data_IF_267942133544
#
_entry.id   IF_267942133544
#
_cell.length_a   1.000
_cell.length_b   1.000
_cell.length_c   1.000
_cell.angle_alpha   90.00
_cell.angle_beta   90.00
_cell.angle_gamma   90.00
#
_symmetry.space_group_name_H-M   'P 1'
#
loop_
_entity.id
_entity.type
_entity.pdbx_description
1 polymer ?
#
# COMPACT_ATOMS: atom_id res chain seq x y z
N UNK A 1 -1.23 16.60 -23.07
CA UNK A 1 -0.19 16.92 -22.05
C UNK A 1 -0.70 16.99 -21.00
N UNK A 2 -0.12 16.27 -20.27
CA UNK A 2 -0.50 15.74 -18.51
C UNK A 2 -0.34 16.73 -17.41
N UNK A 3 -1.13 16.99 -16.66
CA UNK A 3 -0.48 17.50 -15.59
C UNK A 3 0.56 16.94 -14.58
N UNK A 4 1.68 17.51 -14.02
CA UNK A 4 2.67 17.04 -12.88
C UNK A 4 1.37 16.69 -11.97
N UNK A 5 2.34 15.53 -11.24
CA UNK A 5 1.60 15.35 -9.65
C UNK A 5 2.46 15.87 -8.45
N UNK A 6 2.82 17.29 -9.30
CA UNK A 6 3.72 18.62 -7.94
C UNK A 6 2.70 18.50 -6.74
N UNK A 7 3.06 18.04 -5.56
CA UNK A 7 2.19 18.22 -4.04
C UNK A 7 1.06 17.68 -4.25
N UNK A 8 1.11 16.27 -4.93
CA UNK A 8 0.36 15.35 -4.63
C UNK A 8 0.73 13.95 -4.08
N UNK A 9 -0.26 13.80 -2.78
CA UNK A 9 0.29 12.71 -1.66
C UNK A 9 -0.61 11.39 -2.43
N UNK A 10 0.49 10.53 -2.42
CA UNK A 10 -0.20 9.21 -2.50
C UNK A 10 0.13 8.06 -1.87
N UNK A 11 -0.47 7.00 -1.69
CA UNK A 11 -0.76 5.80 -0.81
C UNK A 11 -0.70 4.86 -1.54
N UNK A 12 0.13 3.70 -1.76
CA UNK A 12 0.68 2.54 -2.38
C UNK A 12 0.81 1.24 -1.52
N UNK A 13 -0.21 0.47 -1.49
CA UNK A 13 -0.20 -0.41 -0.73
C UNK A 13 0.92 -1.94 -1.38
N UNK A 14 1.28 -2.57 -0.87
CA UNK A 14 2.19 -3.74 -1.64
C UNK A 14 2.89 -3.46 -2.37
N UNK A 15 3.62 -2.28 -2.00
CA UNK A 15 4.86 -1.45 -2.69
C UNK A 15 5.91 -1.98 -3.10
N UNK A 16 6.83 -3.01 -2.20
CA UNK A 16 7.96 -3.38 -1.62
C UNK A 16 8.33 -4.15 -3.07
N UNK A 17 7.45 -4.77 -3.78
CA UNK A 17 7.91 -5.41 -5.18
C UNK A 17 6.93 -5.33 -5.99
N UNK A 18 7.41 -5.55 -7.65
CA UNK A 18 6.51 -5.60 -8.54
C UNK A 18 5.64 -4.92 -9.07
N UNK A 19 4.71 -5.18 -8.87
CA UNK A 19 3.33 -4.17 -10.07
C UNK A 19 3.42 -2.29 -8.80
N UNK A 20 3.62 -2.75 -7.44
CA UNK A 20 2.97 -1.43 -6.58
C UNK A 20 4.45 -0.88 -6.47
N UNK A 21 5.61 -1.43 -6.56
CA UNK A 21 6.75 -0.79 -6.44
C UNK A 21 7.23 0.25 -7.78
N UNK A 22 6.79 -0.49 -9.20
CA UNK A 22 6.67 0.05 -10.07
C UNK A 22 5.55 1.30 -10.33
N UNK A 23 4.60 1.45 -9.97
CA UNK A 23 3.66 2.55 -9.48
C UNK A 23 4.08 3.62 -8.72
N UNK A 24 4.78 3.18 -7.38
CA UNK A 24 5.45 4.11 -6.16
C UNK A 24 6.32 4.91 -7.48
N UNK A 25 7.30 4.35 -7.57
CA UNK A 25 8.62 4.90 -8.54
C UNK A 25 8.13 6.13 -9.86
N UNK A 26 7.01 5.14 -10.28
CA UNK A 26 6.76 6.23 -11.28
C UNK A 26 6.04 7.65 -11.02
N UNK A 27 5.32 7.43 -9.74
CA UNK A 27 4.51 8.52 -9.37
C UNK A 27 5.24 9.61 -8.25
N UNK A 28 6.76 8.72 -8.05
CA UNK A 28 7.40 9.95 -7.39
C UNK A 28 8.24 10.78 -8.26
N UNK A 29 8.37 10.11 -9.86
CA UNK A 29 9.23 10.58 -11.07
C UNK A 29 8.01 11.48 -11.42
N UNK A 30 6.68 11.41 -11.18
CA UNK A 30 5.96 12.70 -11.68
C UNK A 30 5.80 13.69 -10.47
N UNK A 31 6.61 13.67 -9.80
CA UNK A 31 6.23 14.76 -8.21
C UNK A 31 5.64 14.19 -7.61
N UNK A 32 4.94 13.46 -7.36
CA UNK A 32 4.33 13.10 -5.83
C UNK A 32 4.91 12.77 -4.76
N UNK A 33 4.47 13.06 -3.39
CA UNK A 33 5.08 12.76 -2.70
C UNK A 33 4.50 11.39 -2.34
N UNK A 34 4.88 9.97 -2.13
CA UNK A 34 4.69 8.83 -2.42
C UNK A 34 4.79 8.00 -1.03
N UNK A 35 3.75 7.82 0.30
CA UNK A 35 3.71 6.44 1.07
C UNK A 35 3.72 5.45 0.58
N UNK A 36 4.99 4.21 0.47
CA UNK A 36 4.57 2.74 0.60
C UNK A 36 4.54 2.11 1.56
N UNK A 37 3.41 1.24 1.83
CA UNK A 37 3.05 0.12 2.69
C UNK A 37 3.30 -1.38 2.14
N UNK A 38 4.03 -2.20 3.25
CA UNK A 38 4.34 -3.45 3.22
C UNK A 38 4.94 -4.27 4.15
N UNK A 39 4.60 -5.38 4.17
CA UNK A 39 5.44 -6.22 5.67
C UNK A 39 6.59 -6.37 5.40
N UNK A 40 7.36 -6.04 4.58
CA UNK A 40 8.91 -6.77 4.93
C UNK A 40 9.57 -5.15 4.46
N UNK A 41 9.70 -4.77 5.64
CA UNK A 41 10.99 -3.41 5.57
C UNK A 41 12.12 -3.22 4.64
N UNK A 42 13.21 -4.56 4.00
CA UNK A 42 14.05 -4.36 3.20
C UNK A 42 13.47 -4.31 2.13
N UNK A 43 12.34 -4.44 1.27
CA UNK A 43 11.82 -4.59 0.07
C UNK A 43 11.41 -3.05 0.22
N UNK A 44 10.74 -2.76 1.04
CA UNK A 44 10.02 -1.25 0.84
C UNK A 44 11.25 -0.40 1.30
N UNK A 45 12.73 -0.57 1.79
CA UNK A 45 13.58 0.50 1.62
C UNK A 45 14.33 0.36 0.63
N UNK A 46 14.10 -0.50 -0.30
CA UNK A 46 14.77 -0.70 -1.87
C UNK A 46 13.44 0.29 -2.64
N UNK A 47 12.70 0.10 -2.46
CA UNK A 47 12.07 0.67 -3.28
C UNK A 47 12.07 2.34 -3.09
N UNK A 48 12.00 2.86 -1.73
CA UNK A 48 12.17 4.25 -1.66
C UNK A 48 13.54 4.87 -2.01
N UNK A 49 14.35 3.85 -1.93
CA UNK A 49 16.00 4.37 -2.27
C UNK A 49 16.10 5.23 -3.42
N UNK A 50 15.28 4.91 -4.54
CA UNK A 50 15.36 5.34 -5.85
C UNK A 50 15.30 6.97 -6.05
N UNK A 51 14.12 7.24 -4.74
CA UNK A 51 13.34 8.84 -5.02
C UNK A 51 13.16 9.46 -3.82
N UNK A 52 14.02 10.13 -2.92
CA UNK A 52 13.49 10.76 -2.04
C UNK A 52 12.33 11.17 -1.35
N UNK A 53 11.15 11.20 -2.34
CA UNK A 53 9.92 11.39 -2.37
C UNK A 53 8.95 10.40 -1.59
N UNK A 54 10.00 9.07 -2.00
CA UNK A 54 9.10 8.09 -1.47
C UNK A 54 9.18 8.04 0.28
N UNK A 55 8.48 7.75 0.98
CA UNK A 55 8.75 7.22 2.04
C UNK A 55 7.92 5.98 2.09
N UNK A 56 8.12 5.00 3.27
CA UNK A 56 7.58 3.67 3.79
C UNK A 56 7.24 3.82 5.02
N UNK A 57 6.34 2.24 5.39
CA UNK A 57 5.57 2.45 6.38
C UNK A 57 5.54 0.85 6.49
N UNK A 58 6.10 0.25 7.44
CA UNK A 58 5.76 -1.70 7.94
C UNK A 58 4.57 -1.67 8.32
N UNK A 59 3.83 -2.30 7.65
CA UNK A 59 2.33 -2.63 8.06
C UNK A 59 1.41 -3.72 8.00
N UNK A 60 0.51 -4.53 8.88
CA UNK A 60 0.35 -5.69 8.62
C UNK A 60 -1.17 -5.45 7.82
N UNK A 61 -1.98 -4.84 6.82
CA UNK A 61 -3.31 -5.06 6.29
C UNK A 61 -4.06 -6.21 6.56
N UNK A 62 -3.64 -7.24 6.74
CA UNK A 62 -4.77 -8.43 7.47
C UNK A 62 -5.52 -7.84 9.23
N UNK A 63 -4.77 -6.79 9.89
CA UNK A 63 -4.91 -6.63 10.60
C UNK A 63 -5.80 -5.05 11.13
N UNK A 64 -7.07 -4.97 11.30
CA UNK A 64 -7.58 -3.57 11.18
C UNK A 64 -6.35 -2.77 11.96
N UNK A 65 -5.86 -2.62 13.05
CA UNK A 65 -4.87 -1.84 13.75
C UNK A 65 -3.37 -1.55 12.43
N UNK A 66 -3.28 -2.47 12.14
CA UNK A 66 -2.41 -2.36 10.89
C UNK A 66 -2.69 -1.16 9.55
N UNK A 67 -4.22 -1.53 9.59
CA UNK A 67 -4.79 -0.55 8.88
C UNK A 67 -5.14 0.99 9.51
N UNK A 68 -5.63 0.77 10.77
CA UNK A 68 -6.06 2.50 11.34
C UNK A 68 -4.35 3.43 11.46
N UNK A 69 -3.09 2.25 11.95
CA UNK A 69 -1.91 2.06 11.74
C UNK A 69 -1.41 3.33 10.49
N UNK A 70 -1.66 2.94 9.39
CA UNK A 70 -1.43 3.80 7.89
C UNK A 70 -2.15 4.99 7.83
N UNK A 71 -3.37 4.85 7.96
CA UNK A 71 -4.17 6.39 8.11
C UNK A 71 -3.79 7.63 8.83
N UNK A 72 -3.42 6.98 9.87
CA UNK A 72 -2.97 7.94 11.16
C UNK A 72 -1.82 8.16 10.63
N UNK A 73 -0.67 7.50 10.04
CA UNK A 73 0.83 7.98 9.73
C UNK A 73 0.18 9.08 8.34
N UNK A 74 -0.43 8.38 7.39
CA UNK A 74 -1.12 9.67 6.45
C UNK A 74 -1.31 10.94 6.93
N UNK A 75 -2.22 10.82 7.71
CA UNK A 75 -2.93 12.02 8.16
C UNK A 75 -1.63 12.94 8.97
N UNK A 76 -0.91 12.20 9.87
CA UNK A 76 0.37 13.04 10.73
C UNK A 76 1.19 13.55 9.87
N UNK A 77 2.16 12.59 8.31
CA UNK A 77 2.65 12.78 7.77
C UNK A 77 2.65 14.16 6.44
N UNK A 78 1.80 14.03 6.39
CA UNK A 78 0.85 14.47 5.18
C UNK A 78 -0.49 15.28 5.28
N UNK A 79 -1.53 15.20 6.17
CA UNK A 79 -1.84 15.92 6.34
C UNK A 79 -3.49 15.39 4.90
N UNK A 80 -3.40 15.18 3.75
CA UNK A 80 -4.25 14.72 2.70
C UNK A 80 -3.86 13.49 1.92
N UNK A 81 -4.79 13.15 1.21
CA UNK A 81 -4.26 11.72 0.49
C UNK A 81 -5.00 12.22 -0.45
N UNK A 82 -4.52 12.58 -1.74
CA UNK A 82 -5.31 12.47 -3.26
C UNK A 82 -4.96 10.91 -4.03
N UNK A 83 -3.94 10.25 -4.15
CA UNK A 83 -4.07 9.08 -4.94
C UNK A 83 -4.13 7.97 -3.70
N UNK A 84 -5.02 6.93 -4.24
CA UNK A 84 -4.92 5.64 -3.12
C UNK A 84 -4.52 4.81 -4.14
N UNK A 85 -3.72 3.76 -4.30
CA UNK A 85 -3.46 2.69 -4.66
C UNK A 85 -3.91 1.40 -4.26
N UNK A 86 -4.94 0.58 -4.35
CA UNK A 86 -5.08 -0.41 -3.36
C UNK A 86 -4.24 -1.42 -4.38
N UNK A 87 -3.12 -2.30 -4.06
CA UNK A 87 -2.45 -3.11 -4.73
C UNK A 87 -2.19 -3.96 -4.01
N UNK A 88 -1.65 -4.30 -2.81
CA UNK A 88 -1.44 -5.13 -1.50
C UNK A 88 -2.91 -6.19 -2.07
N UNK A 89 -2.24 -7.51 -1.89
CA UNK A 89 -3.16 -8.90 -2.45
C UNK A 89 -2.26 -9.68 -2.07
N UNK A 90 -2.78 -11.27 -1.65
CA UNK A 90 -2.54 -12.37 -1.53
C UNK A 90 -3.08 -13.27 -1.73
N UNK A 91 -2.83 -14.45 -2.32
CA UNK A 91 -3.85 -15.42 -2.94
C UNK A 91 -2.79 -16.85 -3.06
N UNK A 92 -3.24 -17.75 -1.88
CA UNK A 92 -2.86 -18.84 -1.84
C UNK A 92 -3.01 -20.47 -3.11
N UNK A 93 -1.69 -20.89 -3.45
CA UNK A 93 -2.17 -21.51 -4.24
C UNK A 93 -2.17 -22.91 -3.51
N UNK A 94 -3.61 -23.06 -3.19
CA UNK A 94 -4.41 -24.17 -2.49
C UNK A 94 -5.26 -25.00 -3.12
N UNK A 95 -5.51 -25.91 -3.40
CA UNK A 95 -6.46 -26.62 -3.95
C UNK A 95 -7.75 -26.41 -3.08
N UNK A 96 -9.16 -26.23 -3.81
CA UNK A 96 -10.44 -25.54 -2.91
C UNK A 96 -10.70 -26.38 -1.96
N UNK A 97 -10.59 -27.82 -2.19
CA UNK A 97 -11.45 -29.26 -0.82
C UNK A 97 -10.25 -29.05 -0.14
N UNK A 98 -9.03 -28.17 -0.10
CA UNK A 98 -7.67 -28.44 1.01
C UNK A 98 -8.13 -26.95 1.80
N UNK A 99 -8.38 -25.98 1.36
CA UNK A 99 -8.40 -24.87 1.74
C UNK A 99 -8.93 -24.84 3.12
N UNK A 100 -8.13 -24.06 4.10
CA UNK A 100 -8.97 -23.84 5.36
C UNK A 100 -9.36 -22.62 5.80
N UNK A 101 -9.95 -22.35 6.49
CA UNK A 101 -10.74 -21.20 6.73
C UNK A 101 -10.34 -19.90 7.15
N UNK A 102 -9.06 -20.26 7.57
CA UNK A 102 -8.06 -19.48 7.94
C UNK A 102 -7.51 -18.86 6.46
N UNK A 103 -7.24 -19.85 5.50
CA UNK A 103 -6.80 -18.58 4.33
C UNK A 103 -7.64 -18.17 3.57
N UNK A 104 -9.06 -18.52 3.65
CA UNK A 104 -10.33 -17.73 3.32
C UNK A 104 -10.27 -16.50 4.29
N UNK A 105 -9.93 -16.54 5.54
CA UNK A 105 -9.98 -15.00 6.09
C UNK A 105 -9.21 -14.62 5.78
N UNK A 106 -7.82 -14.67 5.63
CA UNK A 106 -7.03 -14.06 4.99
C UNK A 106 -7.03 -12.96 3.94
N UNK A 107 -7.35 -13.96 3.06
CA UNK A 107 -7.61 -13.67 1.60
C UNK A 107 -8.46 -12.41 1.75
N UNK A 108 -9.82 -12.38 2.19
CA UNK A 108 -10.77 -11.57 2.23
C UNK A 108 -10.14 -10.05 3.22
N UNK A 109 -9.26 -10.23 3.90
CA UNK A 109 -9.05 -9.46 4.97
C UNK A 109 -8.00 -8.24 4.17
N UNK A 110 -6.67 -9.06 3.03
CA UNK A 110 -6.33 -8.26 2.85
C UNK A 110 -7.06 -7.64 1.51
N UNK A 111 -7.39 -8.98 1.00
CA UNK A 111 -8.24 -7.99 -1.02
C UNK A 111 -8.98 -7.85 -1.05
N UNK A 112 -10.26 -7.30 0.16
CA UNK A 112 -11.37 -7.21 -0.04
C UNK A 112 -11.63 -6.06 1.50
N UNK A 113 -11.09 -6.39 2.54
CA UNK A 113 -11.66 -5.45 3.99
C UNK A 113 -10.46 -4.30 4.01
N UNK A 114 -9.76 -4.47 3.47
CA UNK A 114 -8.63 -3.56 4.13
C UNK A 114 -8.81 -2.77 2.84
N UNK A 115 -8.94 -2.99 1.48
CA UNK A 115 -9.22 -2.33 0.49
C UNK A 115 -10.89 -0.91 0.92
N UNK A 116 -11.56 -2.07 1.46
CA UNK A 116 -12.93 -0.92 1.74
C UNK A 116 -12.43 0.20 3.00
N UNK A 117 -11.77 -0.67 4.05
CA UNK A 117 -11.35 0.54 5.21
C UNK A 117 -9.91 1.42 5.02
N UNK A 118 -9.56 1.14 3.69
CA UNK A 118 -8.27 2.37 3.27
C UNK A 118 -9.02 3.28 2.66
N UNK A 119 -10.00 2.80 1.67
CA UNK A 119 -10.84 3.65 0.93
C UNK A 119 -11.94 4.66 1.77
N UNK A 120 -12.58 4.02 2.68
CA UNK A 120 -13.44 5.11 3.62
C UNK A 120 -12.72 6.56 4.29
N UNK A 121 -11.29 5.67 4.74
CA UNK A 121 -10.48 6.54 5.66
C UNK A 121 -9.60 7.69 4.77
N UNK A 122 -9.29 7.44 3.58
CA UNK A 122 -8.72 8.17 3.02
C UNK A 122 -9.59 8.87 1.72
#
# INVERSE_FOLDING_TARGET
MYESLNNKVALVTGAGTGIGRAIARLLADEGAHVMIVGRTENTLKETAACNEKITYLTADLESKTGIQTVVQTVSERYGRLDILVNNAGWAPVTPFAEMKIEEYDKVFAINVRAVVMLTQAC
#
